data_IF_335408933667
#
_entry.id   IF_335408933667
#
_cell.length_a   1.000
_cell.length_b   1.000
_cell.length_c   1.000
_cell.angle_alpha   90.00
_cell.angle_beta   90.00
_cell.angle_gamma   90.00
#
_symmetry.space_group_name_H-M   'P 1'
#
loop_
_entity.id
_entity.type
_entity.pdbx_description
1 polymer ?
#
# COMPACT_ATOMS: atom_id res chain seq x y z
N UNK A 1 14.36 -37.78 -9.07
CA UNK A 1 14.95 -36.64 -8.29
C UNK A 1 13.51 -35.67 -8.42
N UNK A 2 13.02 -35.31 -8.92
CA UNK A 2 12.28 -34.45 -9.03
C UNK A 2 10.73 -34.91 -8.12
N UNK A 3 10.13 -36.70 -7.97
CA UNK A 3 9.44 -36.94 -6.74
C UNK A 3 9.92 -36.88 -5.63
N UNK A 4 10.84 -37.09 -5.44
CA UNK A 4 11.70 -36.65 -4.48
C UNK A 4 11.79 -35.26 -3.35
N UNK A 5 12.33 -34.72 -4.28
CA UNK A 5 11.97 -32.91 -4.09
C UNK A 5 10.68 -32.81 -3.53
N UNK A 6 9.51 -33.06 -4.33
CA UNK A 6 8.08 -33.13 -4.25
C UNK A 6 7.89 -33.38 -2.90
N UNK A 7 7.58 -34.96 -2.75
CA UNK A 7 7.80 -35.75 -1.41
C UNK A 7 8.13 -35.14 0.19
N UNK A 8 9.66 -34.77 -0.33
CA UNK A 8 10.55 -33.28 0.86
C UNK A 8 9.62 -32.79 1.16
N UNK A 9 9.20 -31.80 0.67
CA UNK A 9 8.84 -30.27 0.50
C UNK A 9 7.49 -30.59 1.02
N UNK A 10 6.41 -32.11 0.78
CA UNK A 10 5.31 -32.34 1.47
C UNK A 10 5.26 -32.44 2.63
N UNK A 11 6.72 -33.03 3.38
CA UNK A 11 6.73 -33.61 4.55
C UNK A 11 7.12 -32.12 4.87
N UNK A 12 8.37 -31.31 5.15
CA UNK A 12 8.64 -30.70 5.62
C UNK A 12 8.57 -29.29 5.54
N UNK A 13 7.34 -28.96 4.36
CA UNK A 13 6.90 -27.44 4.06
C UNK A 13 8.07 -26.38 4.12
N UNK A 14 9.11 -27.15 3.33
CA UNK A 14 9.98 -26.54 3.05
C UNK A 14 10.18 -26.27 1.76
N UNK A 15 11.17 -24.91 0.83
CA UNK A 15 11.03 -25.05 -0.26
C UNK A 15 12.19 -25.65 -1.23
N UNK A 16 12.09 -25.56 -2.77
CA UNK A 16 12.47 -26.55 -3.37
C UNK A 16 13.98 -26.04 -3.84
N UNK A 17 15.09 -24.87 -3.16
CA UNK A 17 16.25 -24.98 -3.55
C UNK A 17 16.84 -25.68 -1.96
N UNK A 18 16.19 -25.40 -0.85
CA UNK A 18 16.59 -26.18 0.38
C UNK A 18 15.70 -27.60 0.70
N UNK A 19 15.19 -28.45 -0.35
CA UNK A 19 14.89 -29.35 -0.84
C UNK A 19 15.54 -30.44 -1.26
N UNK A 20 16.73 -29.61 -2.45
CA UNK A 20 17.47 -29.63 -3.03
C UNK A 20 18.64 -29.88 -2.60
N UNK A 21 19.21 -28.65 -1.97
CA UNK A 21 20.24 -28.74 -0.54
C UNK A 21 20.38 -29.84 0.40
N UNK A 22 19.30 -30.05 1.13
CA UNK A 22 19.47 -30.76 2.45
C UNK A 22 19.68 -32.60 1.87
N UNK A 23 18.40 -32.60 0.54
CA UNK A 23 18.63 -33.86 -0.46
C UNK A 23 19.90 -34.06 -1.08
N UNK A 24 20.53 -33.67 -1.38
CA UNK A 24 21.92 -33.39 -2.38
C UNK A 24 22.92 -33.84 -0.99
N UNK A 25 23.07 -33.11 0.23
CA UNK A 25 23.91 -33.44 1.45
C UNK A 25 23.29 -34.47 1.83
N UNK A 26 22.77 -35.38 1.45
CA UNK A 26 22.72 -36.85 2.34
C UNK A 26 21.95 -37.91 1.10
N UNK A 27 22.73 -37.64 0.07
CA UNK A 27 23.01 -38.46 -1.33
C UNK A 27 21.65 -38.46 -1.83
N UNK A 28 20.64 -38.33 -1.40
CA UNK A 28 19.09 -38.49 -1.86
C UNK A 28 18.70 -39.05 -1.23
N UNK A 29 18.99 -39.66 0.10
CA UNK A 29 18.14 -40.03 0.72
C UNK A 29 17.27 -39.47 1.67
N UNK A 30 16.11 -39.75 1.87
CA UNK A 30 14.48 -38.38 1.99
C UNK A 30 14.60 -38.40 4.02
N UNK A 31 14.70 -39.72 4.45
CA UNK A 31 14.48 -39.37 5.98
C UNK A 31 15.53 -39.01 6.25
N UNK A 32 16.97 -39.02 5.99
CA UNK A 32 18.29 -38.79 6.31
C UNK A 32 18.07 -36.99 6.49
N UNK A 33 17.88 -36.67 5.17
CA UNK A 33 17.85 -35.56 4.65
C UNK A 33 16.68 -35.21 5.72
N UNK A 34 15.91 -35.31 6.29
CA UNK A 34 14.69 -34.81 7.13
C UNK A 34 14.89 -34.57 8.22
N UNK A 35 15.61 -35.75 9.06
CA UNK A 35 16.26 -35.63 9.95
C UNK A 35 17.68 -34.56 10.10
N UNK A 36 17.94 -34.12 9.43
CA UNK A 36 19.24 -33.18 8.65
C UNK A 36 17.95 -31.60 9.10
N UNK A 37 17.56 -31.34 8.42
CA UNK A 37 15.89 -30.86 7.99
C UNK A 37 15.52 -30.39 9.55
N UNK A 38 15.05 -31.03 10.12
CA UNK A 38 14.80 -30.91 11.30
C UNK A 38 15.52 -30.49 12.88
N UNK A 39 16.57 -30.81 12.66
CA UNK A 39 18.49 -30.76 13.59
C UNK A 39 18.77 -29.35 13.44
N UNK A 40 18.25 -29.14 12.37
CA UNK A 40 19.32 -27.43 11.86
C UNK A 40 18.10 -26.66 12.17
N UNK A 41 17.78 -25.59 12.90
CA UNK A 41 16.90 -24.39 13.47
C UNK A 41 17.08 -23.57 11.86
N UNK A 42 18.27 -23.30 11.44
CA UNK A 42 18.83 -22.37 10.21
C UNK A 42 18.20 -22.69 9.21
N UNK A 43 17.57 -24.42 8.44
CA UNK A 43 16.46 -24.72 7.63
C UNK A 43 15.33 -24.30 7.84
N UNK A 44 14.93 -24.08 9.23
CA UNK A 44 13.34 -24.00 9.59
C UNK A 44 12.95 -22.60 9.96
N UNK A 45 14.18 -21.75 9.90
CA UNK A 45 14.51 -20.35 9.54
C UNK A 45 13.60 -19.36 8.02
N UNK A 46 14.14 -20.96 7.38
CA UNK A 46 13.73 -20.59 5.69
C UNK A 46 12.30 -21.75 5.29
N UNK A 47 11.20 -21.49 6.48
CA UNK A 47 10.14 -22.17 6.36
C UNK A 47 9.46 -21.70 5.07
N UNK A 48 8.92 -22.37 4.18
CA UNK A 48 8.07 -22.38 3.24
C UNK A 48 7.08 -21.11 2.76
N UNK A 49 7.12 -19.90 3.75
CA UNK A 49 6.24 -19.11 3.78
C UNK A 49 6.91 -17.65 2.92
N UNK A 50 8.22 -17.91 2.38
CA UNK A 50 9.20 -16.53 2.72
C UNK A 50 9.72 -17.12 0.83
N UNK A 51 9.46 -18.11 0.52
CA UNK A 51 9.70 -17.88 -1.48
C UNK A 51 8.53 -17.48 -2.02
N UNK A 52 8.39 -16.50 -3.04
CA UNK A 52 7.43 -16.21 -3.92
C UNK A 52 7.47 -17.54 -5.14
N UNK A 53 6.56 -17.81 -5.72
CA UNK A 53 6.99 -18.18 -7.14
C UNK A 53 6.15 -17.36 -7.63
N UNK A 54 7.17 -16.86 -8.90
CA UNK A 54 7.17 -16.03 -9.80
C UNK A 54 5.90 -16.26 -11.07
N UNK A 55 6.09 -17.35 -11.01
CA UNK A 55 4.74 -18.35 -11.75
C UNK A 55 3.87 -18.21 -11.31
N UNK A 56 3.34 -18.17 -10.12
CA UNK A 56 1.94 -17.95 -9.83
C UNK A 56 2.00 -16.67 -9.62
N UNK A 57 2.88 -15.96 -9.27
CA UNK A 57 2.39 -14.46 -9.66
C UNK A 57 2.16 -14.23 -10.70
N UNK A 58 2.57 -14.49 -11.74
CA UNK A 58 2.66 -14.19 -13.81
C UNK A 58 0.95 -14.94 -13.87
N UNK A 59 0.97 -16.11 -13.52
CA UNK A 59 -0.54 -16.93 -13.59
C UNK A 59 -1.73 -15.55 -13.07
N UNK A 60 -1.72 -15.55 -11.38
CA UNK A 60 -3.16 -14.48 -11.04
C UNK A 60 -2.45 -13.45 -11.62
N UNK A 61 -1.53 -12.34 -12.42
CA UNK A 61 -1.73 -11.20 -13.08
C UNK A 61 -2.41 -11.71 -14.52
N UNK A 62 -2.05 -12.23 -15.29
CA UNK A 62 -3.22 -13.08 -16.36
C UNK A 62 -4.19 -13.29 -15.98
N UNK A 63 -5.15 -13.57 -14.78
CA UNK A 63 -6.43 -14.08 -14.22
C UNK A 63 -7.13 -12.08 -14.51
N UNK A 64 -6.22 -11.40 -14.34
CA UNK A 64 -7.07 -9.98 -14.06
C UNK A 64 -6.88 -9.48 -15.76
N UNK A 65 -5.41 -9.32 -16.07
CA UNK A 65 -5.12 -8.54 -17.54
C UNK A 65 -5.94 -8.22 -18.31
N UNK A 66 -5.42 -6.77 -18.98
CA UNK A 66 -6.86 -6.34 -19.27
C UNK A 66 -7.85 -7.55 -20.64
N UNK A 67 -9.06 -6.61 -20.31
CA UNK A 67 -9.92 -7.46 -21.55
C UNK A 67 -9.77 -7.48 -22.28
N UNK A 68 -9.92 -7.99 -23.24
CA UNK A 68 -10.43 -7.92 -24.48
C UNK A 68 -10.80 -6.30 -25.58
N UNK A 69 -11.68 -6.33 -24.37
CA UNK A 69 -12.37 -5.05 -24.65
C UNK A 69 -11.90 -3.76 -23.90
N UNK A 70 -10.76 -3.89 -22.98
CA UNK A 70 -9.77 -2.84 -22.72
C UNK A 70 -8.69 -2.54 -23.81
N UNK A 71 -8.82 -2.93 -24.43
CA UNK A 71 -7.58 -3.46 -25.46
C UNK A 71 -6.20 -4.78 -25.40
N UNK A 72 -5.80 -4.95 -26.50
CA UNK A 72 -5.35 -6.38 -26.17
C UNK A 72 -3.44 -6.40 -25.91
N UNK A 73 -3.75 -5.53 -24.90
CA UNK A 73 -1.95 -5.11 -24.21
C UNK A 73 -2.13 -5.81 -22.92
N UNK A 74 -1.61 -7.31 -22.84
CA UNK A 74 -1.59 -7.96 -21.43
C UNK A 74 -0.36 -7.88 -20.71
N UNK A 75 0.00 -6.00 -20.47
CA UNK A 75 1.15 -5.90 -19.95
C UNK A 75 0.68 -4.88 -18.67
N UNK A 76 -0.86 -4.79 -18.44
CA UNK A 76 -1.51 -4.21 -17.63
C UNK A 76 -2.93 -4.84 -17.03
N UNK A 77 -3.54 -4.69 -15.68
CA UNK A 77 -4.65 -5.08 -15.60
C UNK A 77 -5.13 -3.68 -15.18
N UNK A 78 -6.12 -3.63 -16.05
CA UNK A 78 -6.99 -2.45 -16.76
C UNK A 78 -8.22 -1.86 -15.74
N UNK A 79 -8.70 -1.29 -15.95
CA UNK A 79 -10.45 -0.62 -14.83
C UNK A 79 -10.94 -2.11 -14.87
N UNK A 80 -11.59 -2.76 -15.89
CA UNK A 80 -12.73 -4.09 -15.41
C UNK A 80 -12.02 -4.85 -15.07
N UNK A 81 -10.55 -5.61 -14.98
CA UNK A 81 -9.74 -6.50 -14.71
C UNK A 81 -9.22 -6.19 -13.01
N UNK A 82 -9.67 -4.61 -12.72
CA UNK A 82 -9.09 -3.92 -11.39
C UNK A 82 -10.14 -4.37 -10.51
N UNK A 83 -11.40 -3.97 -11.33
CA UNK A 83 -13.01 -4.21 -10.58
C UNK A 83 -13.09 -5.69 -10.23
N UNK A 84 -12.87 -6.82 -11.07
CA UNK A 84 -12.32 -7.90 -11.02
C UNK A 84 -11.70 -8.39 -9.59
N UNK A 85 -10.38 -8.25 -9.90
CA UNK A 85 -9.72 -8.32 -8.93
C UNK A 85 -10.12 -7.86 -7.45
N UNK A 86 -10.74 -6.90 -6.78
CA UNK A 86 -10.90 -6.23 -6.23
C UNK A 86 -11.95 -6.90 -5.29
N UNK A 87 -13.32 -7.25 -6.36
CA UNK A 87 -14.28 -8.13 -6.09
C UNK A 87 -13.77 -9.53 -5.55
N UNK A 88 -12.60 -9.89 -6.14
CA UNK A 88 -12.09 -11.72 -6.00
C UNK A 88 -11.68 -10.99 -3.91
N UNK A 89 -10.76 -9.95 -4.34
CA UNK A 89 -10.48 -9.85 -2.50
C UNK A 89 -11.38 -9.27 -1.59
N UNK A 90 -12.33 -9.06 -2.27
CA UNK A 90 -14.03 -8.92 -1.01
C UNK A 90 -13.62 -7.30 -0.77
N UNK A 91 -12.83 -6.35 -1.89
CA UNK A 91 -12.83 -5.13 -1.50
C UNK A 91 -13.75 -3.80 -2.38
N UNK A 92 -14.08 -3.15 -1.15
CA UNK A 92 -14.82 -2.06 -2.43
C UNK A 92 -13.55 -0.55 -2.46
N UNK A 93 -13.66 -0.66 -4.28
CA UNK A 93 -12.85 0.47 -4.80
C UNK A 93 -12.49 1.65 -4.22
N UNK A 94 -12.91 2.25 -3.04
CA UNK A 94 -12.89 3.42 -2.47
C UNK A 94 -12.38 3.02 -1.22
N UNK A 95 -11.95 1.77 -0.62
CA UNK A 95 -11.40 1.90 0.83
C UNK A 95 -10.07 2.08 0.98
N UNK A 96 -10.14 2.62 1.81
CA UNK A 96 -8.22 2.98 2.34
C UNK A 96 -7.40 1.79 2.17
N UNK A 97 -8.05 0.58 2.09
CA UNK A 97 -7.22 -0.88 2.10
C UNK A 97 -7.06 -0.87 0.84
N UNK A 98 -7.64 -0.69 -0.25
CA UNK A 98 -7.21 -0.63 -1.63
C UNK A 98 -6.06 0.49 -2.09
N UNK A 99 -6.04 1.59 -1.48
CA UNK A 99 -4.98 2.98 -1.50
C UNK A 99 -3.78 2.06 -1.00
N UNK A 100 -3.88 0.98 0.34
CA UNK A 100 -2.93 0.90 0.81
C UNK A 100 -2.22 -0.12 -0.08
N UNK A 101 -2.78 -1.03 -0.89
CA UNK A 101 -2.47 -2.14 -1.73
C UNK A 101 -1.80 -1.35 -2.78
N UNK A 102 -2.44 -0.46 -3.37
CA UNK A 102 -1.82 0.65 -4.50
C UNK A 102 -0.55 0.95 -4.21
N UNK A 103 0.27 1.49 -2.45
CA UNK A 103 0.85 2.04 -2.63
C UNK A 103 2.00 0.95 -2.30
N UNK A 104 1.57 -0.30 -1.76
CA UNK A 104 2.19 -1.99 -1.90
C UNK A 104 3.15 -2.41 -3.29
N UNK A 105 2.26 -2.01 -4.04
CA UNK A 105 2.71 -2.24 -5.14
C UNK A 105 3.42 -1.27 -5.70
N UNK A 106 3.21 0.26 -5.54
CA UNK A 106 4.29 1.58 -6.05
C UNK A 106 3.47 1.97 -7.40
N UNK A 107 2.00 1.74 -7.36
CA UNK A 107 1.21 1.92 -8.15
C UNK A 107 1.68 3.17 -9.08
N UNK A 108 1.70 3.72 -10.11
CA UNK A 108 1.72 5.15 -10.81
C UNK A 108 0.35 6.02 -10.98
N UNK A 109 -0.21 4.84 -11.75
CA UNK A 109 -1.71 5.50 -11.91
C UNK A 109 -2.95 4.98 -11.53
N UNK A 110 -3.62 5.69 -11.26
CA UNK A 110 -4.93 4.76 -10.42
C UNK A 110 -5.88 3.85 -11.52
N UNK A 111 -6.83 3.05 -10.86
CA UNK A 111 -7.57 2.10 -11.51
C UNK A 111 -6.97 1.45 -12.72
N UNK A 112 -5.41 0.97 -12.50
CA UNK A 112 -4.53 0.24 -13.54
C UNK A 112 -3.31 -0.30 -12.71
N UNK A 113 -2.89 -1.36 -12.60
CA UNK A 113 -1.47 -1.66 -12.39
C UNK A 113 -0.82 -2.59 -13.37
N UNK A 114 0.19 -2.05 -13.39
CA UNK A 114 1.18 -2.72 -14.53
C UNK A 114 1.67 -4.08 -13.82
N UNK A 115 2.29 -5.40 -15.29
CA UNK A 115 2.78 -6.08 -15.05
C UNK A 115 4.01 -6.15 -14.14
N UNK A 116 4.77 -5.15 -14.18
CA UNK A 116 6.11 -4.40 -13.06
C UNK A 116 5.61 -4.83 -11.58
N UNK A 117 4.60 -3.40 -11.41
CA UNK A 117 4.45 -3.21 -10.55
C UNK A 117 3.55 -4.36 -9.60
N UNK A 118 2.83 -5.27 -10.43
CA UNK A 118 2.22 -6.18 -9.62
C UNK A 118 3.56 -7.19 -9.24
N UNK A 119 4.02 -7.79 -10.13
CA UNK A 119 4.81 -8.86 -9.44
C UNK A 119 6.51 -8.02 -8.74
N UNK A 120 6.71 -7.14 -9.02
CA UNK A 120 7.69 -6.54 -7.97
C UNK A 120 6.83 -6.06 -6.28
N UNK A 121 5.65 -5.42 -6.17
CA UNK A 121 4.91 -5.41 -4.80
C UNK A 121 4.47 -6.97 -4.59
N UNK A 122 3.86 -7.60 -4.76
CA UNK A 122 3.57 -9.19 -4.74
C UNK A 122 5.09 -10.10 -4.24
N UNK A 123 5.59 -9.69 -5.02
CA UNK A 123 7.23 -10.23 -4.46
C UNK A 123 7.73 -9.76 -3.41
N UNK A 124 7.69 -8.24 -3.10
CA UNK A 124 8.34 -7.66 -2.12
C UNK A 124 7.55 -7.78 -0.89
N UNK A 125 6.18 -7.90 -0.59
CA UNK A 125 5.27 -8.65 0.26
C UNK A 125 5.04 -9.95 0.74
N UNK A 126 5.81 -10.72 -0.31
CA UNK A 126 6.17 -12.25 0.10
C UNK A 126 4.26 -13.17 -0.08
N UNK A 127 4.12 -12.64 -1.44
CA UNK A 127 2.86 -12.78 -1.97
C UNK A 127 2.70 -13.29 -3.23
N UNK A 128 2.58 -15.01 -3.48
CA UNK A 128 2.03 -15.35 -4.68
C UNK A 128 0.83 -15.79 -5.19
N UNK A 129 -0.56 -15.64 -4.27
CA UNK A 129 -1.97 -15.96 -4.28
C UNK A 129 -2.60 -15.01 -3.89
N UNK A 130 -3.85 -15.07 -4.21
CA UNK A 130 -4.93 -14.45 -4.15
C UNK A 130 -5.21 -14.52 -2.23
N UNK A 131 -5.08 -15.57 -2.10
CA UNK A 131 -5.70 -15.92 -0.11
C UNK A 131 -4.06 -15.30 0.33
N UNK A 132 -3.12 -15.47 0.08
CA UNK A 132 -2.12 -14.78 0.65
C UNK A 132 -2.12 -13.52 0.59
N UNK A 133 -2.59 -12.83 -0.52
CA UNK A 133 -3.11 -11.81 -0.39
C UNK A 133 -4.20 -10.92 0.68
N UNK A 134 -5.18 -11.81 0.66
CA UNK A 134 -6.29 -11.50 1.27
C UNK A 134 -5.70 -11.51 2.66
N UNK A 135 -4.86 -12.25 3.31
CA UNK A 135 -3.89 -12.32 4.30
C UNK A 135 -3.14 -11.75 4.43
N UNK A 136 -2.83 -10.85 3.66
CA UNK A 136 -1.42 -9.97 3.79
C UNK A 136 -2.19 -8.31 4.14
N UNK A 137 -3.58 -8.02 3.71
CA UNK A 137 -3.78 -6.65 3.68
C UNK A 137 -4.49 -6.65 5.21
N UNK A 138 -5.22 -7.79 5.99
CA UNK A 138 -5.13 -6.62 7.36
C UNK A 138 -3.72 -6.00 7.76
N UNK A 139 -2.55 -6.63 7.94
CA UNK A 139 -1.43 -6.42 7.92
C UNK A 139 -0.85 -5.11 7.40
N UNK A 140 -1.09 -4.47 6.08
CA UNK A 140 -0.91 -3.33 5.38
C UNK A 140 -1.08 -2.40 6.45
N UNK A 141 -2.34 -2.40 7.35
CA UNK A 141 -2.90 -0.96 7.97
C UNK A 141 -2.08 -0.97 9.29
N UNK A 142 -2.21 -2.08 10.02
CA UNK A 142 -1.25 -1.91 11.00
C UNK A 142 0.40 -1.42 10.84
N UNK A 143 1.35 -2.10 9.64
CA UNK A 143 2.25 -1.27 9.57
C UNK A 143 2.26 0.00 9.13
N UNK A 144 1.43 0.82 8.48
CA UNK A 144 1.09 2.08 8.53
C UNK A 144 0.56 2.58 9.88
N UNK A 145 -0.15 2.13 10.57
CA UNK A 145 -0.43 2.56 12.02
C UNK A 145 0.96 2.80 12.88
N UNK A 146 1.76 1.55 12.87
CA UNK A 146 2.39 1.58 13.64
C UNK A 146 3.98 2.71 13.04
N UNK A 147 4.18 2.72 12.56
CA UNK A 147 5.20 3.44 12.04
C UNK A 147 5.01 5.02 11.20
N UNK A 148 4.83 6.15 11.68
CA UNK A 148 5.15 7.24 11.63
C UNK A 148 5.80 7.64 10.18
N UNK A 149 7.37 6.69 9.82
CA UNK A 149 7.60 7.26 8.75
C UNK A 149 7.07 6.47 7.88
N UNK A 150 6.31 4.96 7.55
CA UNK A 150 5.86 4.72 6.96
C UNK A 150 3.92 5.16 6.50
N UNK A 151 3.40 6.05 7.66
CA UNK A 151 2.78 6.24 6.94
C UNK A 151 2.82 7.94 6.09
N UNK A 152 4.13 8.50 6.87
CA UNK A 152 4.47 9.83 6.05
C UNK A 152 4.81 8.96 4.69
N UNK A 153 5.05 7.96 3.98
CA UNK A 153 5.81 7.49 3.04
C UNK A 153 4.40 7.34 2.28
N UNK A 154 3.61 6.41 2.66
CA UNK A 154 1.92 6.65 2.32
C UNK A 154 1.41 7.95 2.06
N UNK A 155 0.98 8.89 2.74
CA UNK A 155 0.26 9.82 2.72
C UNK A 155 1.46 10.64 1.46
N UNK A 156 2.64 10.69 1.17
CA UNK A 156 3.17 11.15 0.00
C UNK A 156 2.93 10.67 -1.22
N UNK A 157 3.44 9.15 -1.10
CA UNK A 157 2.53 8.49 -1.69
C UNK A 157 1.48 8.84 -2.82
N UNK A 158 -0.13 8.95 -1.82
CA UNK A 158 -1.05 9.41 -2.33
C UNK A 158 -1.12 10.29 -3.24
N UNK A 159 -0.49 11.13 -2.84
CA UNK A 159 -0.41 12.73 -3.63
C UNK A 159 -0.40 12.25 -5.08
N UNK A 160 0.76 11.34 -5.14
CA UNK A 160 1.33 11.10 -7.10
C UNK A 160 0.07 10.12 -7.25
N UNK A 161 -0.74 9.28 -6.37
CA UNK A 161 -1.25 8.18 -7.15
C UNK A 161 -2.43 9.00 -7.39
N UNK A 162 -3.45 9.77 -6.92
CA UNK A 162 -4.31 10.69 -6.93
C UNK A 162 -4.28 11.74 -8.36
N UNK A 163 -2.89 11.95 -8.75
CA UNK A 163 -3.10 13.00 -10.22
C UNK A 163 -3.25 12.01 -11.20
N UNK A 164 -4.49 12.60 -11.94
CA UNK A 164 -5.10 11.46 -13.04
C UNK A 164 -4.24 12.19 -14.15
N UNK A 165 -3.64 13.35 -13.72
CA UNK A 165 -3.17 14.17 -15.41
C UNK A 165 -1.40 14.97 -15.04
N UNK A 166 -0.60 15.27 -16.23
CA UNK A 166 0.46 15.85 -15.96
C UNK A 166 0.66 17.13 -15.36
N UNK A 167 -0.83 17.68 -14.81
CA UNK A 167 -1.08 18.58 -13.87
C UNK A 167 -0.23 18.77 -12.53
N UNK A 168 0.56 19.86 -12.02
CA UNK A 168 0.92 19.55 -10.55
C UNK A 168 0.77 19.74 -9.46
N UNK A 169 -0.97 20.13 -9.50
CA UNK A 169 -1.89 20.07 -8.22
C UNK A 169 -2.79 18.96 -8.92
N UNK A 170 -3.14 18.90 -7.18
CA UNK A 170 -4.66 17.72 -7.44
C UNK A 170 -6.16 18.87 -7.22
N UNK A 171 -6.70 18.40 -7.88
CA UNK A 171 -7.89 19.24 -7.65
C UNK A 171 -8.64 19.00 -5.96
N UNK A 172 -9.48 19.81 -5.34
CA UNK A 172 -9.19 20.02 -3.77
C UNK A 172 -10.33 19.08 -3.38
N UNK A 173 -11.34 18.51 -4.49
CA UNK A 173 -12.74 17.43 -4.11
C UNK A 173 -11.84 16.14 -4.22
N UNK A 174 -10.85 16.12 -5.25
CA UNK A 174 -9.81 14.76 -4.95
C UNK A 174 -9.47 14.83 -3.96
N UNK A 175 -8.09 15.81 -3.62
CA UNK A 175 -7.71 15.88 -2.29
C UNK A 175 -8.43 15.41 -1.26
N UNK A 176 -9.73 15.43 -0.98
CA UNK A 176 -10.54 16.01 0.21
C UNK A 176 -10.66 14.61 -0.03
N UNK A 177 -11.35 13.73 -0.42
CA UNK A 177 -11.44 12.33 -0.77
C UNK A 177 -10.72 11.77 -0.32
N UNK A 178 -9.39 11.89 -1.00
CA UNK A 178 -8.10 11.03 -0.37
C UNK A 178 -7.73 11.56 1.48
N UNK A 179 -7.80 12.47 1.55
CA UNK A 179 -7.57 12.64 2.39
C UNK A 179 -8.01 12.13 4.02
N UNK A 180 -9.87 12.20 3.81
CA UNK A 180 -10.70 11.37 4.12
C UNK A 180 -10.23 9.64 4.33
N UNK A 181 -9.25 9.04 3.38
CA UNK A 181 -9.19 7.85 3.24
C UNK A 181 -7.80 7.47 3.84
N UNK A 182 -7.18 8.33 3.79
CA UNK A 182 -5.53 8.75 4.41
C UNK A 182 -5.43 8.66 5.66
N UNK A 183 -6.07 9.21 6.60
CA UNK A 183 -6.37 9.76 7.92
C UNK A 183 -7.76 8.65 8.49
N UNK A 184 -8.41 8.05 7.34
CA UNK A 184 -9.39 7.02 8.49
C UNK A 184 -10.81 7.67 9.32
N UNK A 185 -10.76 9.04 9.17
CA UNK A 185 -11.71 9.53 9.93
C UNK A 185 -10.88 10.14 11.08
N UNK A 186 -10.15 10.16 11.69
CA UNK A 186 -9.44 10.69 12.76
C UNK A 186 -8.17 11.19 13.30
N UNK A 187 -8.48 12.17 12.31
CA UNK A 187 -8.03 13.87 11.79
C UNK A 187 -8.52 14.80 12.86
N UNK A 188 -7.92 15.32 13.57
CA UNK A 188 -8.66 16.66 14.88
C UNK A 188 -9.32 17.39 14.05
N UNK A 189 -8.45 17.74 12.91
CA UNK A 189 -8.48 19.20 12.23
C UNK A 189 -9.44 19.18 10.93
N UNK A 190 -9.53 18.00 10.12
CA UNK A 190 -9.60 17.41 8.92
C UNK A 190 -10.97 18.36 8.72
N UNK A 191 -12.10 17.68 9.53
CA UNK A 191 -13.33 18.66 9.10
C UNK A 191 -13.19 20.10 9.19
N UNK A 192 -12.48 20.80 9.96
CA UNK A 192 -12.07 22.03 10.41
C UNK A 192 -11.47 22.65 8.78
N UNK A 193 -10.42 21.86 8.32
CA UNK A 193 -9.89 22.44 7.39
C UNK A 193 -10.51 22.23 5.95
N UNK A 194 -11.46 20.55 5.96
CA UNK A 194 -12.04 21.00 4.85
C UNK A 194 -13.22 21.96 4.80
N UNK A 195 -13.85 22.55 5.46
CA UNK A 195 -14.96 23.47 5.95
C UNK A 195 -14.18 24.70 5.05
N UNK A 196 -13.35 25.25 5.88
CA UNK A 196 -11.86 26.10 5.21
C UNK A 196 -12.03 26.31 3.85
N UNK A 197 -11.86 24.98 3.33
CA UNK A 197 -11.22 25.01 2.02
C UNK A 197 -12.54 25.08 1.20
N UNK A 198 -13.66 24.88 1.52
CA UNK A 198 -14.99 25.01 0.97
C UNK A 198 -15.25 26.13 1.41
N UNK A 199 -15.17 26.76 1.90
CA UNK A 199 -15.87 28.60 2.33
C UNK A 199 -14.78 29.49 1.23
N UNK A 200 -13.21 29.37 1.53
CA UNK A 200 -12.27 30.22 0.57
C UNK A 200 -12.48 29.49 -0.89
N UNK A 201 -13.22 28.65 -1.09
CA UNK A 201 -13.58 28.25 -2.56
C UNK A 201 -11.97 27.96 -3.06
N UNK A 202 -11.43 27.27 -2.27
CA UNK A 202 -10.13 26.39 -3.13
C UNK A 202 -9.62 25.63 -3.79
N UNK A 203 -9.63 25.67 -5.01
CA UNK A 203 -9.49 24.44 -6.15
C UNK A 203 -8.74 23.50 -6.71
N UNK A 204 -7.41 23.94 -5.75
CA UNK A 204 -6.77 23.02 -6.24
C UNK A 204 -5.41 22.95 -5.09
N UNK A 205 -4.85 21.89 -4.77
CA UNK A 205 -3.99 21.33 -3.81
C UNK A 205 -2.12 21.13 -4.10
N UNK A 206 -1.70 21.99 -4.01
CA UNK A 206 -0.32 21.70 -4.44
C UNK A 206 0.72 20.22 -3.52
N UNK A 207 1.87 20.08 -4.24
CA UNK A 207 1.88 18.74 -3.28
C UNK A 207 2.86 19.41 -2.38
N UNK A 208 3.62 20.57 -1.88
CA UNK A 208 4.15 21.11 -1.01
C UNK A 208 2.91 21.61 -0.03
N UNK A 209 1.82 22.08 -0.07
CA UNK A 209 0.88 21.85 0.81
C UNK A 209 0.54 20.76 1.40
N UNK A 210 -0.12 19.90 0.45
CA UNK A 210 -0.05 18.40 0.70
C UNK A 210 0.77 17.89 1.75
N UNK A 211 1.84 17.86 1.74
CA UNK A 211 2.97 17.30 2.36
C UNK A 211 2.95 18.14 3.57
N UNK A 212 3.13 19.53 3.60
CA UNK A 212 3.09 20.30 4.96
C UNK A 212 2.21 20.11 5.78
N UNK A 213 0.68 20.08 5.42
CA UNK A 213 -0.19 19.53 6.23
C UNK A 213 -0.22 18.24 6.99
N UNK A 214 0.22 16.88 6.57
CA UNK A 214 0.86 16.31 7.64
C UNK A 214 1.91 16.71 8.80
N UNK A 215 3.05 17.70 8.31
CA UNK A 215 4.02 18.04 9.20
C UNK A 215 2.96 18.60 10.30
N UNK A 216 2.29 19.77 9.60
CA UNK A 216 1.50 20.98 10.89
C UNK A 216 0.78 20.32 11.67
N UNK A 217 0.04 18.91 11.04
CA UNK A 217 -0.60 17.74 11.79
C UNK A 217 -0.77 17.33 13.16
N UNK A 218 0.90 17.24 12.64
CA UNK A 218 1.89 16.59 13.61
C UNK A 218 2.81 17.55 14.79
N UNK A 219 2.93 18.40 14.10
CA UNK A 219 3.79 19.76 15.71
C UNK A 219 2.83 20.64 16.19
N UNK A 220 1.42 20.91 15.43
CA UNK A 220 0.68 22.18 15.53
C UNK A 220 -0.32 21.58 16.58
N UNK A 221 -0.29 22.07 17.82
CA UNK A 221 -0.81 22.05 18.94
C UNK A 221 -2.95 22.53 18.26
N UNK A 222 -3.93 21.89 19.24
CA UNK A 222 -5.18 21.91 19.02
C UNK A 222 -5.74 23.64 19.25
N UNK A 223 -5.19 23.86 19.97
CA UNK A 223 -5.53 25.76 20.19
C UNK A 223 -4.82 26.54 19.48
N UNK A 224 -4.19 25.99 18.32
CA UNK A 224 -2.95 26.75 17.25
C UNK A 224 -2.35 27.47 18.32
N UNK A 225 -1.71 27.42 19.66
CA UNK A 225 -0.65 27.97 20.37
C UNK A 225 0.56 28.09 20.06
N UNK A 226 0.80 27.23 19.47
CA UNK A 226 2.45 27.00 19.00
C UNK A 226 2.77 27.31 17.26
N UNK A 227 1.76 27.34 16.68
CA UNK A 227 1.64 27.96 15.64
C UNK A 227 2.58 29.17 15.24
N UNK A 228 3.55 29.13 14.53
CA UNK A 228 4.63 30.17 13.98
C UNK A 228 4.29 30.58 12.45
N UNK A 229 4.10 31.49 12.34
CA UNK A 229 3.61 32.29 11.28
C UNK A 229 4.86 33.07 10.34
N UNK A 230 6.18 32.85 10.97
CA UNK A 230 7.49 32.88 10.26
C UNK A 230 7.91 31.66 9.58
N UNK A 231 7.17 30.54 10.05
CA UNK A 231 7.79 29.08 9.76
C UNK A 231 7.49 28.22 8.21
N UNK A 232 8.01 29.73 7.35
CA UNK A 232 7.69 28.89 6.02
C UNK A 232 7.07 28.25 5.38
N UNK A 233 5.60 28.18 6.06
CA UNK A 233 4.76 27.25 6.02
C UNK A 233 3.93 27.84 4.83
N UNK A 234 3.19 26.98 3.91
CA UNK A 234 2.07 27.57 2.58
C UNK A 234 1.11 28.26 3.20
N UNK A 235 0.89 29.58 2.41
CA UNK A 235 -0.04 30.45 2.88
C UNK A 235 -1.35 29.73 3.11
N UNK A 236 -1.82 29.00 2.04
CA UNK A 236 -3.03 28.19 2.53
C UNK A 236 -3.19 27.71 3.81
N UNK A 237 -1.99 27.27 4.39
CA UNK A 237 -2.36 26.70 6.39
C UNK A 237 -1.92 28.15 6.63
N UNK A 238 -1.13 29.00 6.67
CA UNK A 238 -0.98 30.57 7.27
C UNK A 238 -2.85 30.64 7.28
N UNK A 239 -3.64 30.53 6.59
CA UNK A 239 -4.74 31.03 6.14
C UNK A 239 -6.27 30.36 7.08
N UNK A 240 -5.71 29.26 6.81
CA UNK A 240 -6.42 28.12 7.90
C UNK A 240 -6.23 28.36 9.49
N UNK A 241 -5.30 28.95 10.00
CA UNK A 241 -5.09 29.00 11.26
C UNK A 241 -5.53 29.85 11.72
N UNK A 242 -5.55 31.19 10.98
CA UNK A 242 -6.39 31.87 11.17
C UNK A 242 -7.75 32.30 11.19
N UNK A 243 -7.93 31.57 10.15
CA UNK A 243 -9.70 30.98 10.38
C UNK A 243 -9.81 30.40 11.46
N UNK A 244 -9.44 29.52 12.06
CA UNK A 244 -9.28 28.19 12.31
C UNK A 244 -9.37 29.20 14.18
N UNK A 245 -8.55 29.78 14.25
CA UNK A 245 -8.47 30.68 15.70
C UNK A 245 -9.92 32.02 15.71
N UNK A 246 -10.45 32.13 14.45
CA UNK A 246 -12.09 33.34 14.33
C UNK A 246 -12.48 32.45 15.07
N UNK A 247 -12.97 31.22 14.30
CA UNK A 247 -13.93 30.61 14.73
C UNK A 247 -14.06 30.12 16.09
N UNK A 248 -12.65 30.12 16.65
CA UNK A 248 -12.69 29.50 18.73
C UNK A 248 -13.27 30.88 19.24
N UNK A 249 -12.93 32.67 19.06
CA UNK A 249 -13.43 33.05 19.42
C UNK A 249 -15.02 33.31 19.08
N UNK A 250 -15.38 33.26 18.35
CA UNK A 250 -16.72 33.48 18.33
C UNK A 250 -17.57 32.45 18.51
N UNK A 251 -17.24 31.07 19.40
CA UNK A 251 -17.81 30.46 19.96
C UNK A 251 -17.98 30.34 21.52
N UNK A 252 -17.21 31.20 22.09
CA UNK A 252 -16.50 31.75 23.50
C UNK A 252 -17.45 32.64 23.80
#
# INVERSE_FOLDING_TARGET
MKERVRQFMQWTKCNEKIAIQCLQSQNWNLEMACDLYFQHPNYQSYQGYDIVDQKNIQALFLTYATDRDDGNDNTRIGPNGMLRFLTDLGLNPTERTVLLLAWKLKAQTQCEFTYQEFVMGLTEMKVDSLEKLKAKLPSLSEEVRQSPEKFRQFYQFTFNYARTSSQRCLDVDLAIEYWKLVFGGNFGYLSKWIKFLRDKKVRAISRDTWNLLYDFSATVKPDFSNYDAEGAWPVLIDEFVEYAKAEFDNNV
#
